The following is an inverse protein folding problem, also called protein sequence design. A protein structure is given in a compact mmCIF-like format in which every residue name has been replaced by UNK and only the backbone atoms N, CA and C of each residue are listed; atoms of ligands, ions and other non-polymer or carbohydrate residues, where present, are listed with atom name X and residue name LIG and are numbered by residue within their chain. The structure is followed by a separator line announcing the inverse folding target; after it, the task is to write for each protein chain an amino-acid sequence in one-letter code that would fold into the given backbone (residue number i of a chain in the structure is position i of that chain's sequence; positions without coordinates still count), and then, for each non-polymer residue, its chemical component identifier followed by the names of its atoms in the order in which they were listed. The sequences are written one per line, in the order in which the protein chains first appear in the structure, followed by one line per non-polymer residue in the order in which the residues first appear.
data_IF_687781620790
#
_entry.id   IF_687781620790
#
_cell.length_a   1.000
_cell.length_b   1.000
_cell.length_c   1.000
_cell.angle_alpha   90.00
_cell.angle_beta   90.00
_cell.angle_gamma   90.00
#
_symmetry.space_group_name_H-M   'P 1'
#
loop_
_entity.id
_entity.type
_entity.pdbx_description
1 polymer ?
#
# COMPACT_ATOMS: atom_id res chain seq x y z
N UNK A 1 -25.69 -7.83 -17.16
CA UNK A 1 -24.77 -8.69 -16.48
C UNK A 1 -23.43 -7.62 -15.77
N UNK A 2 -22.40 -7.29 -16.82
CA UNK A 2 -21.07 -7.06 -16.38
C UNK A 2 -21.30 -5.47 -15.85
N UNK A 3 -22.27 -4.42 -16.15
CA UNK A 3 -22.55 -3.08 -15.53
C UNK A 3 -22.49 -3.24 -13.94
N UNK A 4 -23.73 -4.17 -13.71
CA UNK A 4 -23.93 -4.62 -12.06
C UNK A 4 -22.65 -5.12 -11.67
N UNK A 5 -22.20 -6.13 -11.74
CA UNK A 5 -20.99 -6.50 -11.24
C UNK A 5 -19.70 -5.49 -11.45
N UNK A 6 -19.33 -4.60 -11.94
CA UNK A 6 -18.53 -3.22 -11.82
C UNK A 6 -19.31 -2.44 -11.36
N UNK A 7 -20.35 -2.24 -10.80
CA UNK A 7 -20.93 -1.82 -9.74
C UNK A 7 -21.22 -2.11 -8.46
N UNK A 8 -21.26 -3.52 -8.07
CA UNK A 8 -21.08 -4.26 -6.98
C UNK A 8 -19.68 -3.97 -6.48
N UNK A 9 -18.55 -4.41 -7.69
CA UNK A 9 -17.11 -4.32 -7.27
C UNK A 9 -17.12 -2.69 -6.76
N UNK A 10 -17.55 -1.73 -7.46
CA UNK A 10 -17.34 -0.39 -7.02
C UNK A 10 -17.66 0.08 -5.09
N UNK A 11 -18.94 -0.19 -5.33
CA UNK A 11 -19.29 -0.50 -4.06
C UNK A 11 -18.58 -0.69 -3.06
N UNK A 12 -18.02 -2.51 -3.14
CA UNK A 12 -17.45 -3.05 -2.53
C UNK A 12 -16.03 -2.33 -1.86
N UNK A 13 -14.99 -1.73 -3.26
CA UNK A 13 -14.59 -0.86 -2.96
C UNK A 13 -14.38 0.50 -1.98
N UNK A 14 -15.43 1.36 -2.42
CA UNK A 14 -15.76 2.59 -1.79
C UNK A 14 -16.27 2.39 -0.07
N UNK A 15 -16.92 0.94 0.07
CA UNK A 15 -17.10 0.41 1.70
C UNK A 15 -15.89 0.09 2.20
N UNK A 16 -14.61 -0.76 1.60
CA UNK A 16 -13.37 -0.84 2.22
C UNK A 16 -12.94 0.23 2.24
N UNK A 17 -12.88 1.26 1.61
CA UNK A 17 -12.15 3.02 1.77
C UNK A 17 -12.93 3.66 2.63
N UNK A 18 -14.46 3.36 2.80
CA UNK A 18 -14.46 4.22 3.93
C UNK A 18 -14.98 3.82 5.54
N UNK A 19 -14.58 2.33 5.76
CA UNK A 19 -14.83 1.61 6.34
C UNK A 19 -13.49 0.60 6.77
N UNK A 20 -13.17 -0.17 6.37
CA UNK A 20 -12.19 -1.00 6.49
C UNK A 20 -10.80 0.01 6.25
N UNK A 21 -10.56 0.93 5.40
CA UNK A 21 -8.84 1.60 5.90
C UNK A 21 -9.05 2.19 6.70
N UNK A 22 -10.20 3.17 7.29
CA UNK A 22 -10.22 3.85 8.39
C UNK A 22 -10.06 2.65 10.13
N UNK A 23 -10.77 2.18 10.10
CA UNK A 23 -10.55 1.01 11.25
C UNK A 23 -9.08 0.35 10.92
N UNK A 24 -8.43 0.07 9.66
CA UNK A 24 -7.13 -0.67 9.87
C UNK A 24 -5.80 0.87 10.56
N UNK A 25 -6.15 2.38 9.37
CA UNK A 25 -5.34 3.74 10.10
C UNK A 25 -5.43 3.51 11.66
N UNK A 26 -6.76 3.82 12.30
CA UNK A 26 -7.41 3.95 13.63
C UNK A 26 -6.77 3.28 14.56
N UNK A 27 -7.17 1.92 14.62
CA UNK A 27 -7.36 1.05 15.44
C UNK A 27 -6.09 -0.34 15.20
N UNK A 28 -5.26 0.01 14.20
CA UNK A 28 -4.30 -0.92 14.15
C UNK A 28 -3.36 -0.83 13.89
N UNK A 29 -3.02 0.85 13.27
CA UNK A 29 -1.97 1.74 12.93
C UNK A 29 -1.74 2.82 14.05
N UNK A 30 -3.06 3.26 14.27
CA UNK A 30 -3.32 4.74 15.40
C UNK A 30 -2.89 5.96 14.73
N UNK A 31 -3.62 6.30 13.35
CA UNK A 31 -2.74 7.12 12.46
C UNK A 31 -3.54 8.46 12.82
N UNK A 32 -4.56 8.11 13.73
CA UNK A 32 -5.54 9.66 14.30
C UNK A 32 -4.68 10.42 15.67
N UNK A 33 -3.38 10.27 15.86
CA UNK A 33 -2.38 10.72 16.53
C UNK A 33 -2.17 12.41 16.13
N UNK A 34 -2.89 13.21 16.90
CA UNK A 34 -2.70 14.74 16.45
C UNK A 34 -1.05 15.50 16.46
N UNK A 35 -0.34 14.81 17.83
CA UNK A 35 1.29 15.26 17.67
C UNK A 35 2.41 14.42 16.63
N UNK A 36 1.89 13.70 15.94
CA UNK A 36 2.49 13.19 15.18
C UNK A 36 2.44 14.00 13.60
N UNK A 37 4.19 14.47 13.70
CA UNK A 37 4.91 15.04 12.36
C UNK A 37 5.91 14.65 11.41
N UNK A 38 4.98 14.37 10.46
CA UNK A 38 5.77 13.30 9.42
C UNK A 38 7.19 13.89 9.24
N UNK A 39 8.17 13.05 8.86
CA UNK A 39 9.85 13.57 8.76
C UNK A 39 10.14 14.58 7.68
N UNK A 40 8.97 14.61 6.19
CA UNK A 40 8.82 15.84 5.25
C UNK A 40 8.90 16.76 5.72
N UNK A 41 8.33 16.81 7.44
CA UNK A 41 8.45 18.79 7.78
C UNK A 41 9.42 18.64 9.06
N UNK A 42 9.23 17.07 9.83
CA UNK A 42 11.02 17.59 10.90
C UNK A 42 12.49 17.75 9.93
N UNK A 43 12.41 16.90 8.69
CA UNK A 43 13.99 16.87 8.85
C UNK A 43 13.96 17.10 7.29
N UNK A 44 12.82 18.53 7.08
CA UNK A 44 13.23 18.92 5.30
C UNK A 44 14.68 19.28 5.01
N UNK A 45 14.88 18.85 3.92
CA UNK A 45 16.37 19.08 3.64
C UNK A 45 16.21 19.94 1.94
N UNK A 46 14.97 20.00 1.15
CA UNK A 46 14.40 20.41 -0.02
C UNK A 46 15.05 19.33 -1.16
N UNK A 47 15.57 18.42 -0.64
CA UNK A 47 15.77 17.07 -1.35
C UNK A 47 15.17 15.63 -1.28
N UNK A 48 15.31 15.14 0.02
CA UNK A 48 14.73 13.75 0.52
C UNK A 48 13.68 13.61 1.38
N UNK A 49 13.81 14.56 1.99
CA UNK A 49 12.44 15.51 2.61
C UNK A 49 11.79 16.91 2.42
N UNK A 50 10.98 16.90 1.36
CA UNK A 50 9.77 17.78 1.09
C UNK A 50 8.70 16.90 1.06
N UNK A 51 8.05 18.44 2.27
CA UNK A 51 6.22 18.58 2.09
C UNK A 51 5.39 18.63 1.07
N UNK A 52 4.77 17.30 0.59
CA UNK A 52 4.72 17.41 -0.63
C UNK A 52 2.82 17.13 -0.66
N UNK A 53 2.19 17.95 -1.90
CA UNK A 53 0.74 18.11 -1.98
C UNK A 53 -0.14 16.18 -2.25
N UNK A 54 -1.00 16.07 -1.27
CA UNK A 54 -1.23 14.39 -1.39
C UNK A 54 -1.59 14.39 -3.71
N UNK A 55 -2.10 15.20 -4.02
CA UNK A 55 -2.06 14.77 -5.74
C UNK A 55 -0.99 13.95 -6.47
N UNK A 56 0.13 14.98 -5.61
CA UNK A 56 1.56 14.45 -5.92
C UNK A 56 1.98 13.25 -5.63
N UNK A 57 1.97 12.98 -4.70
CA UNK A 57 1.84 11.76 -3.80
C UNK A 57 0.95 10.63 -4.26
N UNK A 58 -0.18 10.90 -4.31
CA UNK A 58 -0.58 9.76 -5.12
C UNK A 58 -0.52 9.43 -6.33
N UNK A 59 -0.01 9.93 -7.38
CA UNK A 59 0.90 10.26 -8.72
C UNK A 59 1.36 8.96 -8.64
N UNK A 60 2.88 9.59 -7.13
CA UNK A 60 3.87 8.78 -7.34
C UNK A 60 3.72 7.04 -6.76
N UNK A 61 2.80 7.27 -6.08
CA UNK A 61 2.10 5.81 -5.48
C UNK A 61 1.51 5.02 -6.53
N UNK A 62 0.44 5.55 -7.55
CA UNK A 62 -0.38 5.07 -8.44
C UNK A 62 0.44 4.47 -9.08
N UNK A 63 1.48 5.19 -9.89
CA UNK A 63 2.62 4.47 -10.88
C UNK A 63 3.72 3.79 -10.33
N UNK A 64 4.20 3.39 -8.68
CA UNK A 64 4.87 1.91 -8.25
C UNK A 64 3.73 1.10 -8.72
N UNK A 65 2.66 1.05 -8.80
CA UNK A 65 2.03 -0.06 -8.28
C UNK A 65 0.73 -0.61 -9.81
N UNK A 66 0.73 0.63 -10.38
CA UNK A 66 0.23 0.09 -11.78
C UNK A 66 0.90 -0.76 -12.95
N UNK A 67 2.06 -0.66 -12.74
CA UNK A 67 3.09 -1.56 -13.47
C UNK A 67 2.94 -2.70 -13.68
N UNK A 68 2.43 -3.87 -12.83
CA UNK A 68 1.84 -5.38 -13.03
C UNK A 68 0.72 -6.01 -12.99
N UNK A 69 -0.23 -4.75 -12.41
CA UNK A 69 -1.30 -5.76 -12.73
C UNK A 69 -1.88 -6.05 -13.95
N UNK A 70 -1.71 -4.80 -14.97
CA UNK A 70 -2.27 -4.93 -16.30
C UNK A 70 -2.23 -6.57 -16.83
N UNK A 71 -0.95 -7.15 -16.77
CA UNK A 71 -0.29 -8.24 -16.69
C UNK A 71 -0.37 -9.16 -15.78
N UNK A 72 -0.74 -9.31 -14.93
CA UNK A 72 -1.07 -10.37 -13.67
C UNK A 72 -2.38 -10.90 -13.72
N UNK A 73 -2.99 -9.41 -13.84
CA UNK A 73 -5.39 -9.49 -14.30
C UNK A 73 -5.43 -11.00 -15.03
N UNK A 74 -4.96 -10.62 -16.54
CA UNK A 74 -5.21 -11.35 -17.22
C UNK A 74 -4.96 -12.87 -17.27
N UNK A 75 -3.67 -12.77 -17.07
CA UNK A 75 -2.81 -14.21 -16.47
C UNK A 75 -4.02 -15.09 -15.24
N UNK A 76 -3.94 -14.37 -14.72
CA UNK A 76 -5.37 -15.39 -13.67
C UNK A 76 -6.36 -15.47 -13.81
N UNK A 77 -6.89 -14.64 -14.55
CA UNK A 77 -8.26 -14.72 -15.08
C UNK A 77 -8.45 -15.99 -16.60
N UNK A 78 -7.35 -16.00 -17.31
CA UNK A 78 -6.97 -16.99 -18.28
C UNK A 78 -6.61 -18.56 -17.66
N UNK A 79 -6.05 -18.83 -16.52
CA UNK A 79 -5.88 -19.87 -16.17
C UNK A 79 -7.10 -20.39 -14.86
N UNK A 80 -7.40 -20.03 -14.13
CA UNK A 80 -8.45 -19.88 -13.06
C UNK A 80 -9.92 -19.43 -14.31
N UNK A 81 -10.18 -18.52 -14.85
CA UNK A 81 -11.37 -18.50 -15.27
C UNK A 81 -11.95 -16.85 -14.77
N UNK A 82 -12.50 -16.32 -15.46
CA UNK A 82 -12.92 -14.82 -14.68
C UNK A 82 -13.40 -14.67 -12.97
N UNK A 83 -14.54 -15.40 -12.79
CA UNK A 83 -14.67 -15.06 -11.76
C UNK A 83 -13.66 -15.20 -10.16
N UNK A 84 -13.23 -16.27 -10.06
CA UNK A 84 -11.82 -16.60 -9.24
C UNK A 84 -11.11 -15.77 -9.53
N UNK A 85 -11.13 -14.68 -10.49
CA UNK A 85 -9.54 -13.81 -10.89
C UNK A 85 -10.64 -12.71 -10.43
N UNK A 86 -11.43 -12.61 -10.73
CA UNK A 86 -12.49 -11.43 -10.09
C UNK A 86 -12.60 -11.13 -8.53
N UNK A 87 -12.70 -12.20 -7.62
CA UNK A 87 -12.84 -12.09 -6.24
C UNK A 87 -11.54 -11.83 -6.12
N UNK A 88 -10.67 -12.56 -6.12
CA UNK A 88 -9.11 -12.37 -5.83
C UNK A 88 -8.18 -10.63 -5.96
N UNK A 89 -8.89 -10.58 -7.06
CA UNK A 89 -8.51 -8.97 -6.98
C UNK A 89 -9.02 -8.07 -5.67
N UNK A 90 -10.80 -8.65 -6.05
CA UNK A 90 -11.12 -7.54 -5.06
C UNK A 90 -10.97 -7.48 -3.93
N UNK A 91 -10.72 -8.84 -3.22
CA UNK A 91 -11.02 -9.32 -1.85
C UNK A 91 -8.98 -9.21 -1.77
N UNK A 92 -8.56 -9.72 -2.35
CA UNK A 92 -6.89 -9.90 -1.89
C UNK A 92 -6.45 -8.13 -1.92
N UNK A 93 -7.24 -7.37 -3.06
CA UNK A 93 -7.03 -5.79 -2.77
C UNK A 93 -7.28 -4.89 -1.42
N UNK A 94 -8.63 -5.62 -1.29
CA UNK A 94 -8.94 -4.69 0.14
C UNK A 94 -8.15 -5.21 1.61
N UNK A 95 -8.67 -6.60 1.74
CA UNK A 95 -7.92 -7.51 3.19
C UNK A 95 -6.27 -7.73 2.68
N UNK A 96 -5.32 -7.75 1.69
CA UNK A 96 -4.15 -7.70 2.19
C UNK A 96 -3.59 -6.77 1.27
N UNK A 97 -3.53 -6.46 -0.33
CA UNK A 97 -2.91 -5.71 -0.53
C UNK A 97 -3.17 -4.08 0.00
N UNK A 98 -4.19 -4.01 0.12
CA UNK A 98 -3.80 -2.32 0.47
C UNK A 98 -3.46 -1.76 2.10
N UNK A 99 -4.13 -3.05 3.37
CA UNK A 99 -3.23 -3.43 4.35
C UNK A 99 -1.64 -3.57 4.14
N UNK A 100 -1.25 -4.06 3.74
CA UNK A 100 0.70 -4.44 3.70
C UNK A 100 0.59 -3.32 3.32
N UNK A 101 0.62 -2.44 2.08
CA UNK A 101 1.19 -1.33 1.36
C UNK A 101 1.18 -0.15 2.91
N UNK A 102 0.07 0.35 3.34
CA UNK A 102 -0.61 1.01 4.13
C UNK A 102 0.33 0.74 5.27
N UNK A 103 1.03 -0.30 5.77
CA UNK A 103 1.22 -1.00 7.38
C UNK A 103 3.10 -0.52 6.69
N UNK A 104 3.21 -1.03 5.33
CA UNK A 104 4.53 -1.07 5.19
C UNK A 104 4.86 0.70 4.92
N UNK A 105 4.27 1.59 4.19
CA UNK A 105 4.22 2.84 4.69
C UNK A 105 4.40 3.75 5.95
N UNK A 106 3.82 3.24 6.76
CA UNK A 106 3.08 3.87 8.65
C UNK A 106 4.68 3.42 8.78
N UNK A 107 5.48 2.09 8.61
CA UNK A 107 6.44 2.06 9.52
C UNK A 107 7.73 2.77 8.85
N UNK A 108 7.52 2.78 7.92
CA UNK A 108 8.85 3.49 6.89
C UNK A 108 8.73 5.10 7.25
N UNK A 109 7.41 5.73 7.66
CA UNK A 109 7.44 7.07 8.21
C UNK A 109 7.91 7.35 9.37
N UNK A 110 7.73 6.51 10.31
CA UNK A 110 8.10 5.90 11.78
C UNK A 110 9.60 6.29 11.93
N UNK A 111 10.14 5.42 11.02
CA UNK A 111 11.23 5.11 11.09
C UNK A 111 11.99 6.71 10.05
N UNK A 112 11.81 7.63 9.83
CA UNK A 112 11.82 8.63 9.53
C UNK A 112 12.65 8.07 7.72
N UNK A 113 11.57 7.77 7.13
CA UNK A 113 11.24 7.05 5.42
C UNK A 113 12.27 6.28 4.99
N UNK A 114 12.93 5.34 5.83
CA UNK A 114 13.62 4.18 6.00
C UNK A 114 13.20 2.95 5.26
N UNK A 115 14.10 2.29 4.35
CA UNK A 115 13.52 1.17 3.40
C UNK A 115 13.14 0.17 4.52
N UNK A 116 12.38 -0.93 4.05
CA UNK A 116 11.47 -1.83 4.73
C UNK A 116 13.14 -2.57 5.02
N UNK A 117 13.72 -2.89 3.80
CA UNK A 117 14.83 -3.50 4.18
C UNK A 117 15.83 -3.16 5.61
N UNK A 118 16.17 -1.90 5.32
CA UNK A 118 16.93 -1.13 6.47
C UNK A 118 16.43 -1.78 8.01
N UNK A 119 15.01 -1.45 8.08
CA UNK A 119 14.26 -1.59 9.36
C UNK A 119 14.17 -3.22 9.79
N UNK A 120 14.06 -3.69 8.65
CA UNK A 120 13.74 -5.59 9.10
C UNK A 120 15.18 -6.05 9.24
N UNK A 121 16.29 -5.18 9.19
CA UNK A 121 17.79 -5.18 9.72
C UNK A 121 18.05 -4.98 11.06
N UNK A 122 17.73 -3.93 11.78
CA UNK A 122 17.63 -3.30 12.59
C UNK A 122 17.04 -4.03 13.08
N UNK A 123 15.53 -4.67 13.17
CA UNK A 123 15.08 -5.66 13.70
C UNK A 123 15.37 -7.03 14.42
N UNK A 124 15.40 -7.78 13.05
CA UNK A 124 16.01 -9.04 12.84
C UNK A 124 17.71 -9.42 12.57
N UNK A 125 18.48 -8.83 11.64
CA UNK A 125 19.61 -9.06 11.63
C UNK A 125 20.20 -8.84 10.58
N UNK A 126 21.69 -8.17 10.22
CA UNK A 126 22.14 -7.33 9.13
C UNK A 126 22.09 -8.43 7.20
N UNK A 127 21.90 -9.88 8.22
CA UNK A 127 21.53 -10.78 6.68
C UNK A 127 20.34 -10.68 5.86
N UNK A 128 19.49 -9.93 6.91
CA UNK A 128 18.17 -10.07 6.47
C UNK A 128 18.19 -8.70 5.00
N UNK A 129 18.84 -7.77 5.41
CA UNK A 129 18.94 -6.22 4.46
C UNK A 129 19.80 -7.01 3.48
N UNK A 130 20.57 -7.56 3.02
CA UNK A 130 21.67 -8.50 1.61
C UNK A 130 20.10 -9.47 1.18
N UNK A 131 19.45 -10.15 2.13
CA UNK A 131 18.60 -10.99 1.54
C UNK A 131 17.68 -10.26 0.73
N UNK A 132 16.62 -9.32 0.77
CA UNK A 132 15.88 -8.29 0.69
C UNK A 132 16.38 -7.43 -0.21
N UNK A 133 17.78 -6.87 -0.67
CA UNK A 133 18.59 -6.30 -1.54
C UNK A 133 18.95 -6.96 -2.89
N UNK A 134 18.77 -8.84 -2.82
CA UNK A 134 19.12 -9.30 -3.62
C UNK A 134 18.13 -9.96 -4.38
N UNK A 135 16.87 -9.90 -4.05
CA UNK A 135 15.77 -10.11 -4.78
C UNK A 135 14.93 -8.95 -5.51
N UNK A 136 15.74 -7.66 -5.23
CA UNK A 136 15.15 -6.09 -5.92
C UNK A 136 15.64 -6.23 -6.82
#
# INVERSE_FOLDING_TARGET
MAALVTALVLLFFLAGYRFYARYVGRRIFGDDDPDFVTPAHTLQDGHDFVPTKRPILFGHHFTSIAGAAPIIGPCVAAYWGWLPALLWVVLGTVFMGAVHDYGALVISVRENGRSVADIAAKVISPRVRLMFLCFI
#
